data_IF_793270395419
#
_entry.id   IF_793270395419
#
_cell.length_a   1.000
_cell.length_b   1.000
_cell.length_c   1.000
_cell.angle_alpha   90.00
_cell.angle_beta   90.00
_cell.angle_gamma   90.00
#
_symmetry.space_group_name_H-M   'P 1'
#
loop_
_entity.id
_entity.type
_entity.pdbx_description
1 polymer ?
#
# COMPACT_ATOMS: atom_id res chain seq x y z
N UNK A 1 30.43 38.45 39.25
CA UNK A 1 29.20 39.17 38.95
C UNK A 1 28.75 37.54 37.87
N UNK A 2 28.55 36.58 38.83
CA UNK A 2 27.71 35.23 37.79
C UNK A 2 26.39 35.39 37.76
N UNK A 3 26.13 35.17 36.57
CA UNK A 3 24.73 35.33 35.83
C UNK A 3 24.02 34.36 35.99
N UNK A 4 23.20 33.99 36.72
CA UNK A 4 22.58 32.64 37.07
C UNK A 4 21.17 32.69 35.92
N UNK A 5 21.49 31.65 35.26
CA UNK A 5 20.95 30.84 33.73
C UNK A 5 19.83 30.11 35.04
N UNK A 6 18.67 30.89 35.10
CA UNK A 6 17.28 30.59 35.55
C UNK A 6 17.21 29.13 34.45
N UNK A 7 17.15 27.93 35.13
CA UNK A 7 16.64 27.22 33.82
C UNK A 7 15.25 27.18 33.70
N UNK A 8 15.38 27.72 32.67
CA UNK A 8 13.36 27.49 31.82
C UNK A 8 12.98 26.22 31.41
N UNK A 9 11.85 25.91 32.22
CA UNK A 9 10.97 24.77 32.43
C UNK A 9 10.45 24.77 31.06
N UNK A 10 10.17 23.87 30.30
CA UNK A 10 9.87 23.33 29.29
C UNK A 10 8.48 23.58 29.44
N UNK A 11 7.78 23.97 29.01
CA UNK A 11 5.60 24.05 29.03
C UNK A 11 5.37 22.82 29.83
N UNK A 12 6.21 21.46 28.49
CA UNK A 12 5.27 20.55 29.04
C UNK A 12 5.55 19.91 31.10
N UNK A 13 6.42 20.98 31.25
CA UNK A 13 7.21 20.71 32.85
C UNK A 13 6.67 21.88 33.71
N UNK A 14 5.52 22.66 33.11
CA UNK A 14 4.83 23.49 33.62
C UNK A 14 5.60 24.77 33.76
N UNK A 15 6.44 25.58 32.92
CA UNK A 15 7.29 26.12 32.62
C UNK A 15 5.69 27.11 31.95
N UNK A 16 6.87 28.57 31.50
CA UNK A 16 5.89 29.27 30.40
C UNK A 16 5.49 28.44 29.19
N UNK A 17 4.07 28.83 28.53
CA UNK A 17 3.77 28.67 27.69
C UNK A 17 4.17 29.67 26.39
N UNK A 18 4.49 28.94 25.09
CA UNK A 18 4.68 30.19 24.15
C UNK A 18 3.47 31.15 23.94
N UNK A 19 2.28 30.54 24.13
CA UNK A 19 1.27 31.47 24.13
C UNK A 19 0.36 31.24 25.30
N UNK A 20 -0.01 32.81 25.86
CA UNK A 20 -1.16 32.83 27.21
C UNK A 20 -1.89 33.08 26.67
N UNK A 21 -3.24 32.65 27.38
CA UNK A 21 -4.65 32.79 26.61
C UNK A 21 -4.92 32.33 25.36
N UNK A 22 -4.55 31.32 25.00
CA UNK A 22 -5.42 30.39 23.81
C UNK A 22 -6.56 29.62 24.78
N UNK A 23 -7.84 30.11 24.99
CA UNK A 23 -8.81 29.64 25.08
C UNK A 23 -8.74 28.82 24.20
N UNK A 24 -8.41 27.56 23.61
CA UNK A 24 -9.46 27.31 22.19
C UNK A 24 -10.41 26.10 22.55
N UNK A 25 -12.07 25.98 22.63
CA UNK A 25 -12.91 24.98 22.02
C UNK A 25 -12.07 24.76 20.21
N UNK A 26 -10.94 23.80 20.43
CA UNK A 26 -10.90 23.51 19.07
C UNK A 26 -12.09 22.72 18.36
N UNK A 27 -12.56 23.37 17.34
CA UNK A 27 -13.29 22.62 16.10
C UNK A 27 -12.86 21.34 16.04
N UNK A 28 -13.66 19.92 15.78
CA UNK A 28 -12.90 19.06 15.45
C UNK A 28 -12.29 19.29 14.10
N UNK A 29 -11.11 19.06 13.62
CA UNK A 29 -10.58 19.51 12.19
C UNK A 29 -11.39 18.32 11.04
N UNK A 30 -12.06 17.46 11.80
CA UNK A 30 -13.31 16.40 10.57
C UNK A 30 -13.99 16.42 11.70
N UNK A 31 -15.58 17.09 10.89
CA UNK A 31 -16.66 17.16 11.55
C UNK A 31 -17.75 16.86 10.68
N UNK A 32 -19.12 17.63 11.41
CA UNK A 32 -20.12 17.40 10.24
C UNK A 32 -20.07 17.57 8.97
N UNK A 33 -19.20 18.63 8.63
CA UNK A 33 -19.42 18.96 7.15
C UNK A 33 -18.27 18.08 6.23
N UNK A 34 -17.45 17.29 6.95
CA UNK A 34 -16.45 16.35 6.02
C UNK A 34 -17.01 15.00 6.43
N UNK A 35 -18.33 14.91 7.30
CA UNK A 35 -18.48 13.92 7.00
C UNK A 35 -19.81 13.77 5.60
N UNK A 36 -20.75 14.77 5.78
CA UNK A 36 -21.81 14.79 5.10
C UNK A 36 -20.90 14.97 3.40
N UNK A 37 -19.56 15.93 2.99
CA UNK A 37 -19.28 15.35 1.93
C UNK A 37 -18.80 14.44 1.72
N UNK A 38 -18.47 13.02 2.10
CA UNK A 38 -18.75 12.15 2.33
C UNK A 38 -19.88 11.40 1.79
N UNK A 39 -20.93 11.21 2.80
CA UNK A 39 -22.15 11.16 2.50
C UNK A 39 -22.19 11.70 1.16
N UNK A 40 -22.46 12.99 0.48
CA UNK A 40 -22.83 13.57 -0.69
C UNK A 40 -22.59 12.31 -1.85
N UNK A 41 -21.41 11.77 -1.80
CA UNK A 41 -21.09 10.71 -3.11
C UNK A 41 -21.78 9.94 -3.06
N UNK A 42 -22.95 9.04 -1.92
CA UNK A 42 -23.57 8.18 -2.37
C UNK A 42 -25.11 8.53 -2.97
N UNK A 43 -25.15 9.95 -3.30
CA UNK A 43 -26.67 10.13 -4.13
C UNK A 43 -28.07 10.15 -3.84
N UNK A 44 -27.62 10.29 -2.06
CA UNK A 44 -29.09 10.61 -1.26
C UNK A 44 -29.67 11.44 -1.84
N UNK A 45 -31.31 11.24 -1.63
CA UNK A 45 -31.90 12.48 -1.75
C UNK A 45 -32.01 13.47 -0.92
N UNK A 46 -32.20 14.63 -1.04
CA UNK A 46 -31.91 16.21 -0.37
C UNK A 46 -32.29 15.95 1.11
N UNK A 47 -33.96 15.18 1.18
CA UNK A 47 -34.12 15.25 2.32
C UNK A 47 -33.59 14.28 3.52
N UNK A 48 -33.40 13.03 2.72
CA UNK A 48 -32.03 11.72 3.57
C UNK A 48 -30.97 12.94 4.06
N UNK A 49 -29.92 13.62 3.07
CA UNK A 49 -29.07 14.30 3.64
C UNK A 49 -29.62 15.61 4.66
N UNK A 50 -30.47 15.83 4.35
CA UNK A 50 -30.93 16.90 5.81
C UNK A 50 -31.05 16.17 6.94
N UNK A 51 -31.40 15.16 7.16
CA UNK A 51 -32.35 13.85 8.05
C UNK A 51 -30.60 13.55 9.02
N UNK A 52 -29.48 13.38 7.97
CA UNK A 52 -28.67 12.46 8.95
C UNK A 52 -27.81 14.30 9.20
N UNK A 53 -27.58 14.84 8.52
CA UNK A 53 -26.98 16.28 8.92
C UNK A 53 -27.78 16.82 10.49
N UNK A 54 -29.22 16.77 10.55
CA UNK A 54 -29.54 16.91 11.38
C UNK A 54 -29.17 16.25 12.78
N UNK A 55 -29.52 15.28 12.51
CA UNK A 55 -28.75 13.96 13.38
C UNK A 55 -27.24 14.18 14.18
N UNK A 56 -26.42 14.13 12.82
CA UNK A 56 -25.17 13.94 13.23
C UNK A 56 -24.65 15.80 13.89
N UNK A 57 -25.72 17.02 14.08
CA UNK A 57 -25.18 17.75 14.72
C UNK A 57 -25.56 17.83 16.19
N UNK A 58 -27.01 17.43 16.18
CA UNK A 58 -27.58 17.03 17.15
C UNK A 58 -26.56 16.18 18.48
N UNK A 59 -25.90 15.35 17.79
CA UNK A 59 -24.69 14.56 18.63
C UNK A 59 -23.98 14.88 19.05
N UNK A 60 -22.93 14.70 20.34
CA UNK A 60 -21.66 15.02 21.07
C UNK A 60 -20.52 13.86 20.40
N UNK A 61 -20.08 14.25 19.81
CA UNK A 61 -19.29 13.25 19.09
C UNK A 61 -18.28 12.90 20.18
N UNK A 62 -18.61 11.79 20.57
CA UNK A 62 -17.47 11.07 21.77
C UNK A 62 -16.19 10.78 21.98
N UNK A 63 -15.38 11.73 21.33
CA UNK A 63 -13.90 11.83 21.09
C UNK A 63 -13.19 11.43 19.79
N UNK A 64 -13.91 11.06 18.47
CA UNK A 64 -13.83 10.73 17.34
C UNK A 64 -13.43 11.66 16.44
N UNK A 65 -13.10 11.79 15.09
CA UNK A 65 -13.11 10.70 14.53
C UNK A 65 -11.75 9.59 14.55
N UNK A 66 -12.32 8.70 14.63
CA UNK A 66 -11.67 7.48 14.68
C UNK A 66 -10.39 7.18 13.51
N UNK A 67 -10.03 8.37 12.83
CA UNK A 67 -9.84 7.71 11.26
C UNK A 67 -8.44 7.17 11.18
N UNK A 68 -7.48 7.31 12.62
CA UNK A 68 -6.22 6.45 12.01
C UNK A 68 -6.24 5.98 13.31
N UNK A 69 -5.11 4.88 13.08
CA UNK A 69 -4.68 3.56 13.88
C UNK A 69 -4.55 4.09 15.22
N UNK A 70 -3.02 4.85 15.24
CA UNK A 70 -2.73 5.35 16.12
C UNK A 70 -2.90 5.72 17.44
N UNK A 71 -4.01 6.83 16.98
CA UNK A 71 -4.44 8.05 17.46
C UNK A 71 -5.92 7.75 17.96
N UNK A 72 -6.82 6.56 17.10
CA UNK A 72 -8.18 5.97 17.51
C UNK A 72 -8.53 5.49 19.00
N UNK A 73 -7.53 4.81 19.60
CA UNK A 73 -7.56 3.96 20.64
C UNK A 73 -8.75 2.61 20.03
N UNK A 74 -8.90 2.49 18.93
CA UNK A 74 -9.24 1.10 18.33
C UNK A 74 -8.46 -0.11 18.63
N UNK A 75 -8.67 -1.12 19.16
CA UNK A 75 -8.74 -2.28 19.29
C UNK A 75 -7.48 -2.73 17.54
N UNK A 76 -8.22 -3.21 16.83
CA UNK A 76 -8.35 -2.97 15.37
C UNK A 76 -8.56 -2.03 14.22
N UNK A 77 -7.55 -1.04 13.61
CA UNK A 77 -8.44 -0.23 12.22
C UNK A 77 -9.17 -0.94 11.39
N UNK A 78 -10.00 -0.34 10.48
CA UNK A 78 -10.20 -1.25 9.09
C UNK A 78 -8.81 -1.28 8.34
N UNK A 79 -7.92 -0.69 8.08
CA UNK A 79 -6.58 -1.29 7.63
C UNK A 79 -6.20 -2.23 7.78
N UNK A 80 -5.81 -2.60 8.84
CA UNK A 80 -5.51 -3.95 9.30
C UNK A 80 -6.41 -5.10 9.87
N UNK A 81 -7.95 -4.94 9.78
CA UNK A 81 -9.19 -5.72 9.38
C UNK A 81 -8.67 -6.58 8.01
N UNK A 82 -9.04 -5.13 6.79
CA UNK A 82 -8.27 -5.61 5.84
C UNK A 82 -7.11 -6.43 5.14
N UNK A 83 -5.96 -5.55 5.93
CA UNK A 83 -4.97 -6.59 5.51
C UNK A 83 -4.94 -8.03 6.21
N UNK A 84 -5.58 -8.17 7.46
CA UNK A 84 -5.75 -9.66 8.16
C UNK A 84 -7.01 -10.10 7.27
N UNK A 85 -7.94 -9.53 6.69
CA UNK A 85 -8.98 -10.49 5.43
C UNK A 85 -7.76 -10.93 4.36
N UNK A 86 -7.18 -10.10 3.69
CA UNK A 86 -6.18 -10.71 2.84
C UNK A 86 -5.23 -11.90 2.80
N UNK A 87 -4.61 -11.73 3.86
CA UNK A 87 -3.85 -12.72 4.65
C UNK A 87 -4.69 -13.95 4.38
N UNK A 88 -6.10 -13.64 4.76
CA UNK A 88 -6.73 -15.01 5.60
C UNK A 88 -7.26 -15.52 3.95
N UNK A 89 -7.72 -14.82 2.74
CA UNK A 89 -8.57 -14.85 1.93
C UNK A 89 -7.17 -15.86 0.98
N UNK A 90 -6.03 -15.27 0.74
CA UNK A 90 -4.80 -15.99 0.07
C UNK A 90 -4.15 -16.57 0.44
N UNK A 91 -4.10 -16.95 1.81
CA UNK A 91 -3.16 -17.59 2.46
C UNK A 91 -1.44 -17.04 2.55
N UNK A 92 -1.27 -15.90 2.36
CA UNK A 92 -0.55 -15.25 2.39
C UNK A 92 0.01 -14.81 4.11
N UNK A 93 1.69 -15.06 4.51
CA UNK A 93 1.95 -14.60 5.83
C UNK A 93 1.78 -12.92 6.13
N UNK A 94 2.27 -12.43 5.63
CA UNK A 94 2.26 -10.56 5.67
C UNK A 94 1.46 -10.46 4.85
N UNK A 95 1.06 -8.61 4.52
CA UNK A 95 0.44 -7.33 4.35
C UNK A 95 0.14 -6.51 4.97
N UNK A 96 -0.15 -5.52 3.72
CA UNK A 96 0.17 -4.17 3.75
C UNK A 96 -0.81 -3.44 3.07
N UNK A 97 -1.67 -3.04 3.26
CA UNK A 97 -2.55 -1.74 2.97
C UNK A 97 -1.82 -0.59 2.24
N UNK A 98 -2.07 -0.62 1.53
CA UNK A 98 -1.63 0.50 0.38
C UNK A 98 -2.81 1.86 0.17
N UNK A 99 -2.51 3.16 -0.25
CA UNK A 99 -3.69 4.06 -0.77
C UNK A 99 -3.85 3.98 -2.50
N UNK A 100 -3.40 2.99 -3.30
CA UNK A 100 -3.60 2.55 -4.52
C UNK A 100 -2.67 1.18 -4.57
N UNK A 101 -3.24 0.18 -5.95
CA UNK A 101 -1.95 -0.60 -6.22
C UNK A 101 -1.05 -0.48 -7.21
N UNK A 102 -1.38 1.18 -7.46
CA UNK A 102 0.69 1.86 -7.91
C UNK A 102 1.81 1.96 -6.61
N UNK A 103 0.65 1.89 -5.73
CA UNK A 103 1.47 2.56 -4.04
C UNK A 103 1.92 1.18 -3.70
N UNK A 104 1.15 -0.29 -3.60
CA UNK A 104 1.99 -1.50 -3.08
C UNK A 104 2.86 -1.79 -4.17
N UNK A 105 2.57 -1.54 -6.13
CA UNK A 105 4.13 -2.20 -6.84
C UNK A 105 5.12 -1.14 -6.39
N UNK A 106 4.80 0.13 -6.35
CA UNK A 106 5.95 0.80 -5.97
C UNK A 106 6.96 -0.17 -4.40
N UNK A 107 5.98 -0.10 -3.30
CA UNK A 107 6.66 -0.71 -1.91
C UNK A 107 7.34 -1.75 -2.54
N UNK A 108 6.57 -3.06 -3.20
CA UNK A 108 7.28 -3.59 -3.80
C UNK A 108 8.32 -3.78 -4.44
N UNK A 109 8.55 -3.07 -5.43
CA UNK A 109 9.83 -2.76 -6.22
C UNK A 109 11.05 -2.36 -5.28
N UNK A 110 10.81 -1.28 -4.50
CA UNK A 110 11.38 -0.89 -3.54
C UNK A 110 12.45 -1.77 -2.79
N UNK A 111 10.81 -2.58 -2.42
CA UNK A 111 11.64 -3.96 -1.19
C UNK A 111 12.67 -4.95 -1.64
N UNK A 112 12.25 -5.31 -3.31
CA UNK A 112 12.93 -6.29 -3.61
C UNK A 112 14.38 -6.03 -4.57
N UNK A 113 14.50 -4.35 -4.34
CA UNK A 113 15.97 -3.70 -4.57
C UNK A 113 16.21 -3.15 -5.36
N UNK A 114 14.96 -2.84 -6.56
CA UNK A 114 14.87 -1.80 -7.32
C UNK A 114 15.45 -0.93 -7.08
N UNK A 115 16.06 0.42 -7.82
CA UNK A 115 16.96 1.18 -7.62
C UNK A 115 17.81 1.84 -8.59
N UNK A 116 18.51 2.81 -8.50
CA UNK A 116 19.64 3.22 -9.70
C UNK A 116 19.73 2.61 -10.25
N UNK A 117 20.16 2.39 -11.84
CA UNK A 117 20.75 1.42 -12.79
C UNK A 117 19.79 0.00 -12.58
N UNK A 118 19.18 -0.35 -11.99
CA UNK A 118 18.57 -1.88 -11.54
C UNK A 118 17.36 -1.76 -12.81
N UNK A 119 17.17 -2.43 -13.48
CA UNK A 119 16.13 -3.26 -14.55
C UNK A 119 15.14 -3.76 -13.99
N UNK A 120 13.79 -3.61 -14.40
CA UNK A 120 13.04 -4.70 -14.45
C UNK A 120 11.89 -5.27 -15.65
N UNK A 121 11.83 -6.54 -15.72
CA UNK A 121 11.45 -6.74 -17.00
C UNK A 121 9.75 -6.95 -16.61
N UNK A 122 9.07 -6.08 -17.56
CA UNK A 122 7.67 -6.21 -17.48
C UNK A 122 6.99 -6.02 -19.03
N UNK A 123 5.50 -6.58 -18.77
CA UNK A 123 5.09 -7.11 -20.03
C UNK A 123 4.61 -5.44 -21.00
N UNK A 124 5.12 -5.66 -22.17
CA UNK A 124 4.54 -4.58 -23.31
C UNK A 124 3.61 -4.04 -23.54
N UNK A 125 2.38 -4.82 -23.19
CA UNK A 125 1.20 -4.53 -22.94
C UNK A 125 0.61 -4.61 -21.47
N UNK A 126 -0.02 -3.88 -20.97
CA UNK A 126 -0.28 -3.59 -20.14
C UNK A 126 -0.83 -2.09 -19.10
N UNK A 127 -1.92 -2.42 -18.03
CA UNK A 127 -1.84 -1.08 -17.40
C UNK A 127 -0.35 -0.41 -17.33
N UNK A 128 0.05 1.16 -17.54
CA UNK A 128 1.12 1.67 -17.23
C UNK A 128 1.67 1.86 -16.04
N UNK A 129 0.71 1.90 -14.80
CA UNK A 129 1.69 1.95 -13.52
C UNK A 129 2.47 0.66 -12.88
N UNK A 130 2.43 -0.20 -13.45
CA UNK A 130 3.62 -1.36 -13.66
C UNK A 130 4.94 -0.92 -13.80
N UNK A 131 5.12 -0.47 -15.11
CA UNK A 131 5.98 0.24 -15.52
C UNK A 131 6.58 1.36 -14.47
N UNK A 132 5.66 2.59 -14.35
CA UNK A 132 5.69 3.45 -13.58
C UNK A 132 6.10 3.48 -12.35
N UNK A 133 5.42 2.26 -11.75
CA UNK A 133 6.28 2.14 -10.26
C UNK A 133 7.69 2.08 -10.50
N UNK A 134 8.06 0.75 -11.37
CA UNK A 134 9.55 1.03 -11.33
C UNK A 134 10.43 2.29 -11.67
N UNK A 135 9.83 3.11 -12.49
CA UNK A 135 10.47 4.55 -12.53
C UNK A 135 10.13 5.21 -11.47
N UNK A 136 9.05 5.26 -10.46
CA UNK A 136 9.09 5.91 -9.41
C UNK A 136 10.10 5.23 -8.25
N UNK A 137 10.14 3.95 -8.10
CA UNK A 137 11.44 2.97 -7.30
C UNK A 137 12.81 3.65 -8.27
N UNK A 138 12.73 4.13 -9.06
CA UNK A 138 14.20 4.79 -9.90
C UNK A 138 14.94 3.87 -10.64
N UNK A 139 14.35 2.70 -10.96
CA UNK A 139 14.34 1.45 -11.78
C UNK A 139 13.96 1.64 -13.37
N UNK A 140 14.47 0.97 -14.17
CA UNK A 140 14.22 1.54 -15.53
C UNK A 140 13.61 -0.01 -15.91
N UNK A 141 12.42 0.10 -16.43
CA UNK A 141 11.57 -0.61 -17.26
C UNK A 141 12.05 -1.22 -18.26
N UNK A 142 12.00 -2.69 -18.66
CA UNK A 142 12.91 -3.64 -19.59
C UNK A 142 11.29 -4.06 -20.34
N UNK A 143 11.03 -4.10 -21.77
CA UNK A 143 9.91 -4.58 -22.20
C UNK A 143 9.57 -5.53 -22.70
N UNK A 144 9.04 -6.55 -21.89
CA UNK A 144 9.18 -7.83 -22.71
C UNK A 144 7.76 -7.94 -23.74
N UNK A 145 7.91 -8.75 -25.24
CA UNK A 145 7.19 -9.04 -25.73
C UNK A 145 5.36 -9.76 -24.96
N UNK A 146 4.36 -9.94 -25.21
CA UNK A 146 2.96 -10.56 -25.05
C UNK A 146 2.79 -11.76 -25.91
N UNK A 147 2.71 -12.92 -25.52
CA UNK A 147 1.51 -14.28 -26.03
C UNK A 147 0.82 -14.08 -26.49
N UNK A 148 -0.20 -14.81 -27.08
CA UNK A 148 -1.65 -14.78 -27.46
C UNK A 148 -2.71 -14.51 -26.22
N UNK A 149 -2.33 -15.04 -25.13
CA UNK A 149 -2.81 -13.90 -23.48
C UNK A 149 -2.98 -12.77 -23.15
N UNK A 150 -2.23 -12.04 -24.15
CA UNK A 150 -1.78 -10.96 -23.86
C UNK A 150 -0.72 -10.69 -22.69
N UNK A 151 -0.39 -11.70 -22.05
CA UNK A 151 0.45 -11.86 -21.44
C UNK A 151 1.65 -11.57 -21.54
N UNK A 152 3.04 -11.54 -20.26
CA UNK A 152 4.27 -11.59 -20.40
C UNK A 152 4.45 -13.13 -21.25
N UNK A 153 5.57 -13.14 -22.06
CA UNK A 153 5.76 -14.45 -22.81
C UNK A 153 6.98 -15.00 -22.42
N UNK A 154 7.11 -16.12 -20.82
CA UNK A 154 7.92 -16.60 -20.60
C UNK A 154 9.24 -16.64 -21.67
N UNK A 155 8.76 -17.38 -23.17
CA UNK A 155 10.13 -17.98 -23.91
C UNK A 155 11.06 -16.58 -24.50
N UNK A 156 10.20 -15.03 -24.07
CA UNK A 156 11.10 -13.75 -24.47
C UNK A 156 11.92 -13.59 -22.97
N UNK A 157 11.64 -13.88 -22.32
CA UNK A 157 12.21 -13.02 -20.74
C UNK A 157 14.02 -13.23 -20.83
N UNK A 158 14.25 -14.17 -21.23
CA UNK A 158 15.99 -14.76 -20.77
C UNK A 158 16.87 -13.81 -21.68
N UNK A 159 16.18 -13.19 -23.38
CA UNK A 159 17.06 -12.59 -24.01
C UNK A 159 17.10 -11.42 -23.43
N UNK A 160 16.29 -10.84 -22.48
CA UNK A 160 16.33 -9.55 -21.92
C UNK A 160 16.89 -9.40 -20.45
N UNK A 161 17.55 -10.74 -19.89
CA UNK A 161 18.16 -10.44 -18.62
C UNK A 161 19.44 -9.79 -18.78
N UNK A 162 19.54 -8.63 -17.94
CA UNK A 162 21.32 -8.06 -18.10
C UNK A 162 21.90 -8.44 -16.51
N UNK A 163 22.84 -8.09 -16.47
CA UNK A 163 23.58 -8.04 -14.70
C UNK A 163 22.67 -6.89 -14.34
N UNK A 164 22.30 -5.86 -14.99
CA UNK A 164 21.33 -4.89 -13.85
C UNK A 164 19.90 -5.74 -13.63
N UNK A 165 19.19 -6.34 -14.15
CA UNK A 165 18.11 -7.04 -14.04
C UNK A 165 18.02 -7.43 -12.32
N UNK A 166 17.22 -7.16 -11.93
CA UNK A 166 17.03 -7.70 -10.89
C UNK A 166 15.21 -8.38 -10.08
N UNK A 167 14.65 -8.27 -11.25
CA UNK A 167 13.49 -8.44 -11.24
C UNK A 167 12.15 -8.65 -12.04
N UNK A 168 11.47 -9.64 -12.10
CA UNK A 168 10.40 -9.46 -13.31
C UNK A 168 8.76 -9.09 -12.79
N UNK A 169 7.90 -8.25 -13.74
CA UNK A 169 7.07 -7.79 -12.93
C UNK A 169 6.12 -8.07 -14.05
N UNK A 170 5.39 -9.87 -13.94
CA UNK A 170 4.33 -10.23 -14.62
C UNK A 170 3.10 -9.18 -14.37
N UNK A 171 2.16 -8.72 -15.16
CA UNK A 171 0.88 -8.44 -15.19
C UNK A 171 -0.20 -9.23 -15.85
N UNK A 172 -1.47 -9.90 -14.51
CA UNK A 172 -2.16 -10.55 -15.05
C UNK A 172 -3.25 -9.88 -15.63
N UNK A 173 -3.17 -9.76 -16.89
CA UNK A 173 -4.00 -8.79 -17.69
C UNK A 173 -6.13 -9.07 -17.74
N UNK A 174 -6.73 -8.38 -17.43
CA UNK A 174 -7.87 -8.57 -17.64
C UNK A 174 -8.65 -9.68 -16.94
N UNK A 175 -8.07 -10.03 -15.91
CA UNK A 175 -8.25 -11.71 -15.42
C UNK A 175 -7.62 -12.58 -15.87
N UNK A 176 -6.51 -12.68 -16.97
CA UNK A 176 -6.08 -13.99 -17.74
C UNK A 176 -4.57 -13.99 -16.45
N UNK A 177 -4.61 -15.28 -16.04
CA UNK A 177 -3.25 -15.07 -14.95
C UNK A 177 -1.88 -15.73 -15.96
N UNK A 178 -0.71 -15.14 -15.86
CA UNK A 178 0.52 -15.26 -16.39
C UNK A 178 0.36 -16.80 -16.73
N UNK A 179 1.22 -16.99 -17.27
CA UNK A 179 1.55 -18.77 -17.49
C UNK A 179 2.99 -18.22 -16.46
N UNK A 180 2.67 -18.46 -14.82
CA UNK A 180 3.64 -18.52 -13.81
C UNK A 180 4.49 -19.15 -13.76
N UNK A 181 4.27 -20.80 -14.18
CA UNK A 181 5.74 -21.74 -14.10
C UNK A 181 6.29 -21.47 -14.92
N UNK A 182 6.23 -20.88 -16.03
CA UNK A 182 7.07 -20.43 -17.08
C UNK A 182 8.28 -19.05 -16.69
N UNK A 183 7.54 -18.15 -15.90
CA UNK A 183 7.90 -16.98 -15.43
C UNK A 183 8.73 -17.60 -14.08
N UNK A 184 8.64 -18.49 -13.32
CA UNK A 184 8.80 -18.53 -12.50
C UNK A 184 9.96 -19.82 -12.59
N UNK A 185 10.37 -20.28 -13.81
CA UNK A 185 11.07 -21.09 -14.54
C UNK A 185 12.66 -20.33 -14.51
N UNK A 186 12.21 -19.23 -15.27
CA UNK A 186 13.43 -18.17 -15.79
C UNK A 186 13.64 -17.56 -14.54
N UNK A 187 12.58 -16.92 -13.57
CA UNK A 187 13.28 -16.13 -12.20
C UNK A 187 14.04 -17.04 -11.17
N UNK A 188 13.90 -18.41 -10.93
CA UNK A 188 14.52 -19.03 -10.01
C UNK A 188 16.31 -19.70 -10.98
N UNK A 189 16.22 -19.85 -11.96
CA UNK A 189 17.70 -19.58 -12.94
C UNK A 189 17.95 -18.96 -13.07
N UNK A 190 17.72 -17.37 -13.17
CA UNK A 190 18.66 -16.01 -12.97
C UNK A 190 18.53 -15.41 -11.64
N UNK A 191 18.31 -15.93 -10.72
CA UNK A 191 18.29 -15.19 -9.29
C UNK A 191 17.94 -13.98 -9.01
N UNK A 192 16.10 -13.99 -9.66
CA UNK A 192 15.12 -12.70 -10.14
C UNK A 192 13.98 -12.96 -9.20
N UNK A 193 14.13 -11.55 -8.40
CA UNK A 193 12.62 -11.53 -7.63
C UNK A 193 11.81 -11.17 -8.98
N UNK A 194 10.40 -12.16 -8.35
CA UNK A 194 9.18 -11.98 -8.69
C UNK A 194 8.13 -10.68 -8.57
N UNK A 195 7.48 -9.55 -9.14
CA UNK A 195 6.30 -9.11 -8.58
C UNK A 195 5.45 -9.19 -9.26
N UNK A 196 4.14 -9.81 -8.54
CA UNK A 196 2.97 -9.97 -9.50
C UNK A 196 2.11 -8.76 -9.95
N UNK A 197 1.52 -8.02 -10.97
CA UNK A 197 0.67 -6.93 -10.68
C UNK A 197 -0.52 -7.96 -10.66
N UNK A 198 -1.61 -8.01 -9.67
CA UNK A 198 -2.45 -8.69 -9.50
C UNK A 198 -3.82 -7.62 -9.75
N UNK A 199 -3.98 -6.18 -9.66
CA UNK A 199 -4.96 -5.26 -10.27
C UNK A 199 -5.74 -5.65 -10.61
N UNK A 200 -5.93 -6.67 -11.81
CA UNK A 200 -6.53 -6.88 -13.10
C UNK A 200 -6.84 -7.85 -13.00
N UNK A 201 -6.68 -8.98 -11.99
CA UNK A 201 -6.83 -10.54 -11.72
C UNK A 201 -6.69 -10.88 -10.27
N UNK A 202 -7.53 -9.97 -9.62
CA UNK A 202 -8.19 -10.47 -8.09
C UNK A 202 -9.13 -11.84 -7.86
N UNK A 203 -8.40 -12.74 -7.35
CA UNK A 203 -9.15 -14.03 -6.85
C UNK A 203 -8.45 -14.89 -8.33
N UNK A 204 -7.85 -14.60 -9.89
CA UNK A 204 -7.41 -15.66 -10.32
C UNK A 204 -6.36 -16.87 -9.91
N UNK A 205 -6.56 -17.79 -10.62
CA UNK A 205 -5.92 -18.71 -10.18
C UNK A 205 -4.47 -19.62 -11.57
N UNK A 206 -3.74 -19.74 -11.17
CA UNK A 206 -2.82 -20.78 -11.57
C UNK A 206 -3.01 -21.86 -11.27
N UNK A 207 -3.39 -23.39 -11.42
CA UNK A 207 -3.58 -23.95 -10.54
C UNK A 207 -4.36 -24.18 -9.36
N UNK A 208 -3.65 -24.41 -8.36
CA UNK A 208 -4.41 -24.26 -7.11
C UNK A 208 -4.12 -23.23 -6.35
N UNK A 209 -2.92 -22.64 -6.66
CA UNK A 209 -2.45 -21.18 -6.19
C UNK A 209 -3.19 -19.95 -7.11
N UNK A 210 -3.26 -18.69 -5.80
CA UNK A 210 -3.59 -17.79 -6.25
C UNK A 210 -2.98 -17.02 -7.12
N UNK A 211 -3.01 -15.62 -8.05
CA UNK A 211 -2.35 -14.97 -8.48
C UNK A 211 -1.97 -13.80 -7.46
N UNK A 212 -0.54 -13.39 -7.03
CA UNK A 212 -0.27 -12.58 -5.98
C UNK A 212 0.52 -13.61 -4.76
N UNK A 213 0.34 -14.72 -4.93
CA UNK A 213 0.79 -15.56 -4.15
C UNK A 213 2.05 -16.61 -4.45
N UNK A 214 2.51 -16.93 -5.79
CA UNK A 214 3.44 -17.24 -6.84
C UNK A 214 4.54 -16.90 -6.90
N UNK A 215 4.61 -15.31 -6.89
CA UNK A 215 5.63 -15.01 -6.81
C UNK A 215 6.41 -14.25 -5.59
N UNK A 216 7.50 -13.38 -5.53
CA UNK A 216 7.75 -13.19 -4.14
C UNK A 216 7.10 -11.75 -3.56
N UNK A 217 6.18 -11.23 -4.46
CA UNK A 217 5.00 -10.22 -3.92
C UNK A 217 4.23 -10.34 -4.85
N UNK A 218 2.99 -9.93 -4.31
CA UNK A 218 1.70 -9.82 -5.03
C UNK A 218 1.56 -8.55 -4.58
N UNK A 219 0.92 -7.63 -5.82
CA UNK A 219 0.11 -6.55 -5.53
C UNK A 219 -1.38 -6.13 -6.10
N UNK A 220 -2.14 -5.85 -5.34
CA UNK A 220 -3.48 -5.68 -5.76
C UNK A 220 -3.74 -4.55 -5.84
N UNK A 221 -5.23 -3.93 -6.95
CA UNK A 221 -5.99 -2.88 -6.54
C UNK A 221 -7.39 -2.86 -6.09
N UNK A 222 -7.77 -2.08 -5.21
CA UNK A 222 -9.06 -2.47 -4.89
C UNK A 222 -9.69 -0.35 -5.10
N UNK A 223 -9.16 0.25 -6.08
CA UNK A 223 -9.83 1.02 -6.99
C UNK A 223 -11.33 0.94 -6.98
N UNK A 224 -12.38 1.97 -7.13
CA UNK A 224 -13.38 1.85 -7.64
C UNK A 224 -14.29 0.68 -8.86
N UNK A 225 -13.05 0.67 -9.97
CA UNK A 225 -13.39 -0.38 -11.43
C UNK A 225 -12.84 -1.28 -11.14
N UNK A 226 -12.11 -2.24 -10.27
CA UNK A 226 -11.44 -3.18 -10.17
C UNK A 226 -12.80 -4.54 -9.03
N UNK A 227 -12.56 -5.52 -10.01
CA UNK A 227 -12.71 -6.79 -9.38
C UNK A 227 -13.58 -6.64 -7.81
N UNK A 228 -12.59 -5.91 -7.07
CA UNK A 228 -13.04 -6.11 -5.38
C UNK A 228 -12.78 -4.14 -5.43
N UNK A 229 -14.20 -3.31 -5.52
CA UNK A 229 -14.11 -1.81 -5.52
C UNK A 229 -13.99 -1.62 -3.79
N UNK A 230 -13.31 -0.30 -3.43
CA UNK A 230 -13.03 -0.04 -1.88
C UNK A 230 -12.81 1.39 -2.40
N UNK A 231 -13.11 2.02 -3.57
CA UNK A 231 -13.16 3.42 -3.85
C UNK A 231 -11.67 3.71 -3.87
N UNK A 232 -10.86 3.62 -3.39
CA UNK A 232 -9.42 3.88 -3.89
C UNK A 232 -8.36 3.15 -2.89
N UNK A 233 -7.34 2.10 -3.39
CA UNK A 233 -6.55 1.19 -2.51
C UNK A 233 -5.56 0.05 -2.97
N UNK A 234 -5.06 -0.08 -2.09
CA UNK A 234 -4.30 -1.78 -2.81
C UNK A 234 -3.72 -2.00 -1.57
N UNK A 235 -3.33 -3.52 -1.94
CA UNK A 235 -3.16 -4.62 -0.87
C UNK A 235 -1.55 -5.42 -1.51
N UNK A 236 -0.18 -5.36 -0.47
CA UNK A 236 0.47 -6.00 -1.02
C UNK A 236 0.63 -7.12 0.02
N UNK A 237 0.91 -8.77 -0.38
CA UNK A 237 1.14 -10.07 -0.08
C UNK A 237 2.52 -10.00 -0.30
N UNK A 238 2.79 -10.85 0.60
CA UNK A 238 4.30 -11.61 0.50
C UNK A 238 4.43 -12.27 2.22
N UNK A 239 4.99 -13.87 1.43
CA UNK A 239 5.73 -14.83 2.71
C UNK A 239 6.99 -14.38 3.30
N UNK A 240 7.85 -13.32 2.80
CA UNK A 240 8.94 -12.89 3.15
C UNK A 240 8.90 -11.72 4.25
N UNK A 241 9.36 -11.90 5.20
CA UNK A 241 9.31 -10.86 6.73
C UNK A 241 10.01 -9.69 6.06
N UNK A 242 11.23 -9.84 5.18
CA UNK A 242 12.37 -8.86 4.96
C UNK A 242 11.83 -8.26 3.85
N UNK A 243 10.83 -8.64 2.74
CA UNK A 243 10.33 -7.99 1.81
C UNK A 243 9.41 -6.63 2.08
N UNK A 244 8.26 -7.48 3.73
CA UNK A 244 7.41 -6.86 4.37
C UNK A 244 7.16 -5.93 5.24
N UNK A 245 8.92 -5.57 5.25
CA UNK A 245 9.31 -4.62 6.67
C UNK A 245 10.00 -3.47 5.86
N UNK A 246 10.47 -4.11 4.30
CA UNK A 246 11.28 -2.60 3.11
C UNK A 246 9.54 -2.43 2.92
N UNK A 247 8.79 -3.07 2.44
CA UNK A 247 8.15 -2.50 2.01
C UNK A 247 6.77 -1.48 2.78
N UNK A 248 6.76 -1.97 3.90
CA UNK A 248 6.04 -0.72 5.13
C UNK A 248 7.33 0.71 5.59
N UNK A 249 8.74 0.07 5.17
CA UNK A 249 9.15 1.41 5.81
C UNK A 249 9.31 2.45 4.34
N UNK A 250 9.40 1.93 3.06
CA UNK A 250 8.36 2.87 1.71
C UNK A 250 6.47 3.53 2.18
N UNK A 251 6.31 2.70 2.44
CA UNK A 251 4.60 2.87 2.91
C UNK A 251 4.20 4.30 3.68
N UNK A 252 5.01 3.81 4.97
CA UNK A 252 4.74 4.82 6.08
C UNK A 252 6.51 5.30 6.85
N UNK A 253 6.25 6.29 6.93
CA UNK A 253 7.70 6.86 7.87
C UNK A 253 7.35 6.53 9.47
N UNK A 254 6.33 6.38 9.85
CA UNK A 254 5.72 5.80 11.57
C UNK A 254 5.38 4.49 11.73
N UNK A 255 6.05 3.78 10.84
CA UNK A 255 6.28 2.26 10.70
C UNK A 255 6.44 1.46 12.33
N UNK A 256 6.98 2.07 12.98
CA UNK A 256 7.63 1.91 14.49
C UNK A 256 6.24 2.08 15.28
N UNK A 257 5.43 2.70 15.31
CA UNK A 257 4.32 3.08 15.73
C UNK A 257 3.06 1.59 15.71
N UNK A 258 3.19 1.22 14.67
CA UNK A 258 2.64 -0.17 14.85
C UNK A 258 2.41 -1.36 15.61
N UNK A 259 1.24 -1.47 16.18
CA UNK A 259 1.31 -2.95 17.40
C UNK A 259 2.41 -3.65 17.06
N UNK A 260 2.32 -4.45 15.40
CA UNK A 260 3.37 -5.01 15.04
C UNK A 260 4.54 -4.73 14.67
N UNK A 261 5.54 -4.68 15.75
CA UNK A 261 6.75 -4.25 15.63
C UNK A 261 7.43 -4.50 14.83
N UNK A 262 8.03 -4.09 13.41
CA UNK A 262 8.98 -4.64 12.73
C UNK A 262 10.04 -4.73 13.80
N UNK A 263 11.11 -5.79 13.79
CA UNK A 263 12.31 -5.87 13.92
C UNK A 263 13.31 -4.29 13.52
N UNK A 264 13.95 -3.77 14.37
CA UNK A 264 14.98 -2.51 14.23
C UNK A 264 15.29 -2.79 12.78
N UNK A 265 15.23 -1.57 11.92
CA UNK A 265 16.10 -1.34 10.85
C UNK A 265 17.68 -2.42 10.37
N UNK A 266 17.45 -3.03 9.62
CA UNK A 266 18.98 -3.91 9.64
C UNK A 266 19.64 -2.99 8.38
N UNK A 267 20.24 -1.99 9.34
CA UNK A 267 21.06 -1.62 8.20
C UNK A 267 22.09 -2.67 7.89
N UNK A 268 21.83 -3.09 6.57
CA UNK A 268 23.01 -3.71 5.79
C UNK A 268 24.31 -2.98 4.78
#
# INVERSE_FOLDING_TARGET
MSEQRTEQRLALQGGLKAVSGVEGHGKPKIGVDELMAVVERFGLSSDAMAGIRDIAEADTWGGGPFLANYYSGLDESKVQAFERCGREIFGSTYALGTNSGTAALHCAFTAVGVGPGKEVICPAIGFFATAAAVVQAKGIPVFCDVDQSLCMDPAKIEALITPRTVALAPTHLRGVVCDMDGIMAVARKHGLRVVEDVAQACGGRCGDEYAGTIGDVGCFSISAYKIVGGGEGGLLLTDDERLWERANQVAECGGLWRPDRFAAPRYE
#
